data_IF_760948651258
#
_entry.id   IF_760948651258
#
_cell.length_a   1.000
_cell.length_b   1.000
_cell.length_c   1.000
_cell.angle_alpha   90.00
_cell.angle_beta   90.00
_cell.angle_gamma   90.00
#
_symmetry.space_group_name_H-M   'P 1'
#
loop_
_entity.id
_entity.type
_entity.pdbx_description
1 polymer ?
#
# COMPACT_ATOMS: atom_id res chain seq x y z
N UNK A 1 -13.70 -79.85 -21.25
CA UNK A 1 -13.14 -78.77 -19.89
C UNK A 1 -13.97 -77.34 -20.72
N UNK A 2 -14.68 -77.33 -19.44
CA UNK A 2 -15.75 -75.65 -19.28
C UNK A 2 -14.92 -74.50 -18.89
N UNK A 3 -14.71 -73.43 -19.37
CA UNK A 3 -13.72 -72.05 -18.94
C UNK A 3 -14.90 -71.48 -18.61
N UNK A 4 -15.17 -70.80 -17.59
CA UNK A 4 -16.02 -69.83 -16.75
C UNK A 4 -15.97 -68.47 -17.23
N UNK A 5 -17.11 -67.96 -17.82
CA UNK A 5 -17.41 -66.52 -18.12
C UNK A 5 -16.95 -65.66 -17.66
N UNK A 6 -15.99 -64.87 -16.89
CA UNK A 6 -16.45 -63.78 -15.75
C UNK A 6 -16.89 -62.69 -16.46
N UNK A 7 -17.83 -62.36 -15.43
CA UNK A 7 -18.94 -60.87 -15.87
C UNK A 7 -18.19 -59.64 -14.85
N UNK A 8 -18.03 -58.63 -15.67
CA UNK A 8 -17.33 -57.31 -14.95
C UNK A 8 -18.26 -56.55 -14.17
N UNK A 9 -18.39 -56.83 -12.78
CA UNK A 9 -19.27 -55.48 -11.91
C UNK A 9 -18.82 -54.58 -12.41
N UNK A 10 -19.94 -53.68 -12.60
CA UNK A 10 -19.70 -52.10 -12.65
C UNK A 10 -20.17 -51.50 -11.20
N UNK A 11 -19.06 -51.06 -10.69
CA UNK A 11 -19.17 -50.50 -9.62
C UNK A 11 -19.37 -49.17 -9.48
N UNK A 12 -20.53 -48.58 -9.48
CA UNK A 12 -21.59 -47.52 -9.50
C UNK A 12 -20.68 -46.33 -8.39
N UNK A 13 -19.85 -45.37 -8.40
CA UNK A 13 -19.54 -44.55 -7.24
C UNK A 13 -20.58 -43.56 -7.00
N UNK A 14 -21.03 -43.36 -6.11
CA UNK A 14 -22.29 -42.49 -5.90
C UNK A 14 -21.20 -40.84 -5.36
N UNK A 15 -21.02 -40.36 -6.29
CA UNK A 15 -20.62 -39.23 -5.70
C UNK A 15 -21.58 -38.33 -4.20
N UNK A 16 -20.74 -38.69 -3.24
CA UNK A 16 -22.33 -37.50 -2.44
C UNK A 16 -21.26 -36.49 -2.19
N UNK A 17 -21.93 -35.46 -2.77
CA UNK A 17 -21.75 -33.85 -2.71
C UNK A 17 -22.37 -33.45 -1.12
N UNK A 18 -20.81 -33.10 -0.13
CA UNK A 18 -21.26 -32.98 0.91
C UNK A 18 -21.60 -31.01 0.77
N UNK A 19 -22.73 -31.02 1.28
CA UNK A 19 -23.17 -29.25 1.34
C UNK A 19 -22.79 -28.90 2.20
N UNK A 20 -21.30 -27.78 2.15
CA UNK A 20 -21.02 -27.46 3.37
C UNK A 20 -21.70 -26.03 3.61
N UNK A 21 -22.51 -26.02 4.40
CA UNK A 21 -23.55 -25.07 4.97
C UNK A 21 -22.05 -23.57 4.85
N UNK A 22 -22.96 -22.34 4.09
CA UNK A 22 -22.22 -21.58 4.05
C UNK A 22 -22.17 -20.83 5.58
N UNK A 23 -20.42 -20.33 5.64
CA UNK A 23 -20.01 -20.30 7.04
C UNK A 23 -20.96 -18.72 7.83
N UNK A 24 -21.40 -18.66 8.89
CA UNK A 24 -21.60 -17.72 9.20
C UNK A 24 -21.31 -16.87 8.90
N UNK A 25 -22.17 -15.59 8.84
CA UNK A 25 -21.85 -14.53 8.67
C UNK A 25 -21.17 -13.70 9.57
N UNK A 26 -20.28 -13.45 9.72
CA UNK A 26 -19.54 -12.86 10.39
C UNK A 26 -20.28 -11.58 11.00
N UNK A 27 -21.12 -11.01 12.06
CA UNK A 27 -21.52 -9.93 12.64
C UNK A 27 -20.88 -8.52 12.41
N UNK A 28 -21.26 -7.87 11.63
CA UNK A 28 -20.08 -6.52 11.26
C UNK A 28 -19.33 -5.58 12.48
N UNK A 29 -19.07 -6.53 13.57
CA UNK A 29 -17.48 -5.50 14.20
C UNK A 29 -17.64 -4.57 13.48
N UNK A 30 -18.15 -3.48 13.36
CA UNK A 30 -17.82 -1.98 12.61
C UNK A 30 -16.41 -1.38 12.34
N UNK A 31 -16.05 -1.25 11.32
CA UNK A 31 -14.75 -0.32 11.57
C UNK A 31 -14.43 1.00 12.63
N UNK A 32 -13.52 0.22 13.09
CA UNK A 32 -13.28 1.62 13.99
C UNK A 32 -12.92 2.77 13.58
N UNK A 33 -13.10 4.32 14.87
CA UNK A 33 -12.83 5.33 13.86
C UNK A 33 -12.12 5.50 12.84
N UNK A 34 -10.44 5.15 13.29
CA UNK A 34 -9.68 5.12 12.33
C UNK A 34 -9.05 3.93 11.01
N UNK A 35 -9.59 3.17 11.31
CA UNK A 35 -10.30 2.04 10.14
C UNK A 35 -11.27 2.74 9.41
N UNK A 36 -12.00 3.26 9.81
CA UNK A 36 -13.30 4.42 8.90
C UNK A 36 -12.06 5.09 8.29
N UNK A 37 -11.55 5.87 8.85
CA UNK A 37 -10.56 7.20 8.47
C UNK A 37 -9.67 6.75 7.26
N UNK A 38 -8.96 5.60 7.30
CA UNK A 38 -8.03 5.00 6.93
C UNK A 38 -8.69 4.74 5.35
N UNK A 39 -10.11 4.04 5.64
CA UNK A 39 -10.29 3.31 4.41
C UNK A 39 -10.73 5.07 3.34
N UNK A 40 -11.42 6.02 3.95
CA UNK A 40 -11.74 7.20 3.63
C UNK A 40 -10.71 7.98 2.94
N UNK A 41 -9.78 7.63 3.34
CA UNK A 41 -8.63 8.01 2.77
C UNK A 41 -7.69 8.15 1.42
N UNK A 42 -8.07 7.12 0.77
CA UNK A 42 -7.55 6.76 -0.58
C UNK A 42 -6.41 6.65 -1.00
N UNK A 43 -5.42 8.13 -0.97
CA UNK A 43 -4.30 8.33 -1.10
C UNK A 43 -2.84 8.69 -0.18
N UNK A 44 -2.09 8.11 -0.13
CA UNK A 44 -0.87 8.23 0.86
C UNK A 44 0.19 8.12 -0.50
N UNK A 45 1.22 8.57 0.90
CA UNK A 45 2.97 9.15 -0.38
C UNK A 45 3.34 8.46 0.74
N UNK A 46 4.06 7.18 0.17
CA UNK A 46 5.04 6.58 0.58
C UNK A 46 6.66 7.14 0.22
N UNK A 47 7.45 7.31 0.99
CA UNK A 47 9.56 7.45 0.99
C UNK A 47 9.96 6.58 1.48
N UNK A 48 10.87 5.74 0.32
CA UNK A 48 11.78 5.13 0.70
C UNK A 48 13.00 5.29 0.71
N UNK A 49 13.93 5.85 1.88
CA UNK A 49 14.99 7.02 1.85
C UNK A 49 16.22 6.31 2.88
N UNK A 50 17.42 6.20 2.79
CA UNK A 50 18.38 5.69 3.46
C UNK A 50 19.28 6.04 3.32
N UNK A 51 20.55 5.21 3.82
CA UNK A 51 21.96 5.60 3.17
C UNK A 51 22.32 4.62 2.08
N UNK A 52 21.01 3.72 1.77
CA UNK A 52 21.12 3.10 0.28
C UNK A 52 21.45 4.51 -0.50
N UNK A 53 20.53 4.96 -0.62
CA UNK A 53 20.38 6.22 -1.90
C UNK A 53 21.93 7.15 -1.99
N UNK A 54 22.99 6.92 -1.44
CA UNK A 54 24.00 7.54 -1.84
C UNK A 54 24.60 6.33 -2.76
N UNK A 55 24.48 4.93 -2.55
CA UNK A 55 25.06 4.70 -3.96
C UNK A 55 23.84 4.41 -5.34
N UNK A 56 22.66 5.11 -5.06
CA UNK A 56 21.74 5.13 -6.01
C UNK A 56 21.55 3.79 -7.14
N UNK A 57 21.24 3.06 -6.30
CA UNK A 57 20.98 1.52 -7.27
C UNK A 57 19.90 0.79 -6.03
N UNK A 58 19.03 1.25 -5.69
CA UNK A 58 17.77 0.95 -4.69
C UNK A 58 18.34 0.62 -3.13
N UNK A 59 17.07 0.47 -2.52
CA UNK A 59 17.34 -0.15 -1.28
C UNK A 59 18.00 -1.11 -0.82
N UNK A 60 17.89 -2.26 -1.77
CA UNK A 60 18.20 -3.73 -2.06
C UNK A 60 19.83 -3.85 -2.23
N UNK A 61 20.44 -2.70 -2.33
CA UNK A 61 21.91 -2.63 -2.87
C UNK A 61 22.73 -3.54 -2.03
N UNK A 62 22.54 -3.77 -0.81
CA UNK A 62 23.41 -4.24 0.20
C UNK A 62 23.22 -5.84 -0.14
N UNK A 63 22.21 -6.40 0.03
CA UNK A 63 22.14 -7.73 -0.77
C UNK A 63 21.89 -7.91 -2.35
N UNK A 64 21.56 -7.23 -3.18
CA UNK A 64 21.85 -7.43 -4.88
C UNK A 64 23.36 -7.19 -4.92
N UNK A 65 24.09 -6.43 -4.33
CA UNK A 65 25.72 -6.70 -4.97
C UNK A 65 26.71 -6.87 -3.74
N UNK A 66 25.74 -7.96 -3.41
CA UNK A 66 26.81 -8.79 -2.11
C UNK A 66 27.44 -8.24 -1.09
N UNK A 67 26.79 -7.00 -0.44
CA UNK A 67 27.75 -6.11 0.12
C UNK A 67 27.80 -6.88 1.38
N UNK A 68 29.70 -6.87 2.23
CA UNK A 68 29.36 -6.89 3.95
C UNK A 68 28.89 -5.35 4.64
N UNK A 69 29.35 -6.54 5.67
CA UNK A 69 28.73 -5.14 6.66
C UNK A 69 29.77 -4.45 6.94
N UNK A 70 31.01 -4.42 6.59
CA UNK A 70 31.91 -4.00 6.72
C UNK A 70 32.23 -2.66 6.01
N UNK A 71 31.75 -2.95 4.32
CA UNK A 71 31.43 -2.30 3.17
C UNK A 71 30.64 -1.11 3.40
N UNK A 72 29.48 -1.72 3.58
CA UNK A 72 28.35 -1.04 4.33
C UNK A 72 28.42 -0.04 5.17
N UNK A 73 28.58 -0.56 5.99
CA UNK A 73 29.30 0.84 6.79
C UNK A 73 30.04 1.71 6.44
N UNK A 74 30.56 2.23 5.74
CA UNK A 74 31.38 2.90 5.04
C UNK A 74 30.21 4.22 4.82
N UNK A 75 29.16 4.08 3.98
CA UNK A 75 28.17 4.95 3.27
C UNK A 75 27.61 5.81 4.28
N UNK A 76 27.39 5.53 5.74
CA UNK A 76 26.78 6.71 6.16
C UNK A 76 27.66 7.76 6.53
N UNK A 77 29.06 7.97 6.21
CA UNK A 77 30.13 9.08 6.50
C UNK A 77 29.75 10.22 4.81
N UNK A 78 28.95 9.24 3.97
CA UNK A 78 28.62 10.00 2.59
C UNK A 78 27.33 10.52 3.00
N UNK A 79 26.35 10.11 3.62
CA UNK A 79 25.00 10.65 3.75
C UNK A 79 25.15 11.83 4.50
N UNK A 80 24.64 13.02 3.56
CA UNK A 80 24.96 14.16 4.20
C UNK A 80 23.91 14.98 3.26
N UNK A 81 22.42 14.96 4.02
CA UNK A 81 21.29 15.38 2.96
C UNK A 81 21.02 16.74 3.88
N UNK A 82 21.82 17.46 3.07
CA UNK A 82 21.73 19.16 3.45
C UNK A 82 20.59 20.02 2.71
N UNK A 83 19.85 19.11 1.61
CA UNK A 83 18.83 19.66 1.27
C UNK A 83 17.39 18.93 1.61
N UNK A 84 17.80 18.80 2.86
CA UNK A 84 16.37 18.02 3.32
C UNK A 84 15.39 19.23 4.19
N UNK A 85 13.95 18.69 3.48
CA UNK A 85 13.14 19.83 4.26
C UNK A 85 11.92 19.13 4.27
N UNK A 86 11.50 18.65 6.03
CA UNK A 86 10.53 18.24 6.49
C UNK A 86 9.13 19.00 5.59
N UNK A 87 9.22 20.18 5.52
CA UNK A 87 7.48 20.84 5.03
C UNK A 87 7.67 20.75 3.87
N UNK A 88 8.85 20.64 2.95
CA UNK A 88 8.56 20.90 1.56
C UNK A 88 7.86 19.55 1.26
N UNK A 89 8.34 18.35 1.75
CA UNK A 89 7.81 16.90 1.79
C UNK A 89 6.40 17.06 1.93
N UNK A 90 6.34 17.49 3.19
CA UNK A 90 4.58 17.60 3.89
C UNK A 90 4.28 18.44 2.64
N UNK A 91 4.26 19.25 2.04
CA UNK A 91 4.02 20.41 1.13
C UNK A 91 3.38 19.50 -0.57
N UNK A 92 4.47 18.94 -0.42
CA UNK A 92 4.10 17.86 -1.92
C UNK A 92 3.30 16.73 -1.46
N UNK A 93 3.29 16.25 -0.84
CA UNK A 93 1.78 15.37 -0.42
C UNK A 93 0.70 15.80 0.03
N UNK A 94 0.67 16.80 0.40
CA UNK A 94 -0.52 17.41 0.31
C UNK A 94 -1.13 18.29 -0.87
N UNK A 95 -0.06 18.39 -1.81
CA UNK A 95 -0.13 19.31 -2.98
C UNK A 95 -0.68 17.85 -4.10
N UNK A 96 -0.05 16.56 -3.83
CA UNK A 96 -0.80 15.22 -4.67
C UNK A 96 -2.03 15.04 -4.31
N UNK A 97 -2.26 15.63 -2.97
CA UNK A 97 -3.93 15.23 -2.45
C UNK A 97 -4.09 13.92 -1.67
N UNK A 98 -2.22 13.72 -1.29
CA UNK A 98 -2.18 12.42 -0.10
C UNK A 98 -2.83 13.01 1.32
N UNK A 99 -3.23 11.87 2.03
CA UNK A 99 -3.54 12.06 3.60
C UNK A 99 -2.89 11.48 4.44
N UNK A 100 -1.91 10.81 4.09
CA UNK A 100 -0.98 10.15 5.10
C UNK A 100 0.24 10.31 4.52
N UNK A 101 1.48 9.95 4.98
CA UNK A 101 2.93 9.49 4.23
C UNK A 101 3.12 8.48 5.26
N UNK A 102 3.93 7.82 4.58
CA UNK A 102 4.37 6.34 4.90
C UNK A 102 5.86 6.29 4.50
N UNK A 103 7.00 6.50 5.47
CA UNK A 103 8.22 6.60 5.51
C UNK A 103 8.86 5.47 6.28
N UNK A 104 10.25 5.23 5.12
CA UNK A 104 11.01 3.93 5.93
C UNK A 104 11.82 4.55 7.27
N UNK A 105 11.17 3.94 8.51
CA UNK A 105 12.03 4.54 9.67
C UNK A 105 13.41 3.57 9.55
N UNK A 106 13.34 2.43 9.62
CA UNK A 106 14.42 0.97 9.53
C UNK A 106 14.30 0.04 7.81
N UNK A 107 15.01 -0.26 6.93
CA UNK A 107 14.54 -0.81 5.83
C UNK A 107 15.34 -2.26 6.18
N UNK A 108 15.75 -3.21 5.27
CA UNK A 108 16.31 -4.54 5.36
C UNK A 108 18.01 -4.40 5.90
N UNK A 109 18.85 -3.00 5.45
CA UNK A 109 20.05 -2.79 5.95
C UNK A 109 20.19 -2.71 7.24
N UNK A 110 18.95 -2.74 8.39
CA UNK A 110 19.02 -2.28 9.86
C UNK A 110 19.37 -0.95 10.15
N UNK A 111 19.89 0.26 9.07
CA UNK A 111 19.84 1.67 9.30
C UNK A 111 18.49 2.22 9.82
N UNK A 112 19.17 2.73 10.96
CA UNK A 112 17.76 3.52 11.91
C UNK A 112 17.69 5.30 11.15
N UNK A 113 16.72 5.56 10.48
CA UNK A 113 16.84 6.82 10.25
C UNK A 113 16.10 8.03 11.15
N UNK A 114 16.04 7.10 12.29
CA UNK A 114 15.75 8.26 13.49
C UNK A 114 16.74 7.87 15.01
N UNK A 115 16.71 8.74 16.13
CA UNK A 115 17.41 8.81 17.18
C UNK A 115 16.80 7.64 17.92
N UNK A 116 17.44 6.49 17.41
CA UNK A 116 17.65 5.18 18.32
C UNK A 116 18.63 4.94 19.41
N UNK A 117 18.17 4.94 20.78
CA UNK A 117 19.40 4.22 22.19
C UNK A 117 19.56 2.83 21.42
N UNK A 118 18.87 2.36 21.21
CA UNK A 118 18.86 0.61 20.59
C UNK A 118 20.21 0.46 20.19
N UNK A 119 21.12 1.24 19.14
CA UNK A 119 21.81 0.54 18.45
C UNK A 119 22.57 2.30 17.80
N UNK A 120 23.63 1.80 17.80
CA UNK A 120 24.90 3.31 17.08
C UNK A 120 24.44 3.00 15.52
N UNK A 121 23.85 2.29 15.32
CA UNK A 121 23.55 1.94 13.74
C UNK A 121 22.70 2.91 13.51
N UNK A 122 22.14 4.53 13.52
CA UNK A 122 21.40 5.22 12.97
C UNK A 122 21.90 6.78 12.40
N UNK A 123 21.07 7.21 11.93
CA UNK A 123 21.02 8.41 11.11
C UNK A 123 22.13 9.70 11.64
N UNK A 124 21.89 9.83 13.03
CA UNK A 124 22.20 10.68 14.18
C UNK A 124 23.92 10.45 14.73
N UNK A 125 24.01 9.06 14.93
CA UNK A 125 25.39 8.69 15.69
C UNK A 125 26.50 8.68 14.13
N UNK A 126 26.08 8.02 12.98
CA UNK A 126 26.91 7.34 11.97
C UNK A 126 27.21 8.58 11.05
N UNK A 127 26.22 9.25 10.62
CA UNK A 127 26.08 10.58 9.61
C UNK A 127 26.67 11.91 10.24
N UNK A 128 27.63 12.61 9.18
CA UNK A 128 27.77 13.82 9.38
C UNK A 128 26.84 14.75 9.25
N UNK A 129 25.70 14.51 9.33
CA UNK A 129 24.61 15.63 9.08
C UNK A 129 23.61 15.49 10.81
N UNK A 130 24.04 14.63 11.24
CA UNK A 130 23.65 14.56 13.05
C UNK A 130 22.10 15.31 13.07
N UNK A 131 21.35 15.26 12.16
CA UNK A 131 19.70 15.36 12.11
C UNK A 131 18.86 13.87 12.49
N UNK A 132 17.34 14.24 13.49
CA UNK A 132 16.61 12.87 13.36
C UNK A 132 15.38 13.71 12.30
N UNK A 133 15.43 13.04 10.94
CA UNK A 133 14.57 13.20 10.02
C UNK A 133 12.96 13.03 10.65
N UNK A 134 12.47 11.83 10.83
CA UNK A 134 12.12 11.37 11.46
C UNK A 134 10.88 12.76 12.27
N UNK A 135 11.76 12.87 13.61
CA UNK A 135 11.43 13.95 14.22
C UNK A 135 10.80 15.11 13.95
N UNK A 136 11.57 15.87 12.96
CA UNK A 136 10.96 16.43 11.94
C UNK A 136 10.06 16.40 10.99
N UNK A 137 9.92 16.12 10.17
CA UNK A 137 8.73 15.01 9.72
C UNK A 137 7.28 15.06 10.47
N UNK A 138 7.00 14.56 11.52
CA UNK A 138 6.71 14.42 12.50
C UNK A 138 5.69 16.01 12.66
N UNK A 139 6.60 16.63 13.31
CA UNK A 139 6.07 18.28 13.81
C UNK A 139 5.81 18.09 12.14
N UNK A 140 6.08 18.71 11.37
CA UNK A 140 5.42 18.94 10.05
C UNK A 140 4.03 18.53 9.64
N UNK A 141 3.99 17.11 9.88
CA UNK A 141 2.96 15.95 9.31
C UNK A 141 1.32 16.64 10.73
N UNK A 142 2.17 16.95 11.59
CA UNK A 142 1.36 17.63 12.41
C UNK A 142 0.96 18.53 12.65
N UNK A 143 1.75 19.62 12.15
CA UNK A 143 1.44 21.13 11.94
C UNK A 143 0.38 21.24 10.80
N UNK A 144 0.68 20.58 9.75
CA UNK A 144 0.08 21.08 9.02
C UNK A 144 -1.22 19.51 7.96
N UNK A 145 -1.65 18.72 9.28
CA UNK A 145 -2.65 17.88 9.42
C UNK A 145 -2.59 16.46 8.24
N UNK A 146 -1.66 16.33 7.96
CA UNK A 146 -1.34 14.74 7.51
C UNK A 146 -0.89 13.64 8.79
N UNK A 147 -1.37 12.54 8.56
CA UNK A 147 -1.10 11.43 9.29
C UNK A 147 0.09 10.56 8.74
N UNK A 148 0.77 10.47 9.56
CA UNK A 148 2.31 10.05 9.60
C UNK A 148 2.32 8.25 10.05
N UNK A 149 2.93 7.20 9.01
CA UNK A 149 3.05 5.73 9.09
C UNK A 149 4.72 5.59 9.14
N UNK A 150 5.05 5.32 9.99
CA UNK A 150 6.28 4.57 9.66
C UNK A 150 6.51 3.25 9.37
N UNK A 151 7.12 3.15 8.33
CA UNK A 151 7.46 1.58 8.08
C UNK A 151 8.58 1.13 8.53
N UNK A 152 8.30 -0.09 9.06
CA UNK A 152 9.86 -0.75 9.56
C UNK A 152 10.06 -1.52 9.17
N UNK A 153 11.25 -2.54 9.04
CA UNK A 153 11.46 -3.66 8.38
C UNK A 153 11.53 -4.46 9.61
N UNK A 154 10.99 -5.98 9.62
CA UNK A 154 11.41 -6.88 10.45
C UNK A 154 12.53 -7.71 10.47
N UNK A 155 12.77 -7.76 9.09
CA UNK A 155 14.28 -8.27 8.65
C UNK A 155 15.26 -7.21 8.58
N UNK A 156 16.67 -7.64 9.30
CA UNK A 156 17.51 -7.35 9.61
C UNK A 156 19.16 -7.52 9.19
N UNK A 157 19.85 -7.22 8.16
CA UNK A 157 21.11 -7.54 7.49
C UNK A 157 21.73 -7.48 8.07
N UNK A 158 21.89 -5.88 9.11
CA UNK A 158 23.13 -5.86 9.73
C UNK A 158 23.12 -6.26 10.86
N UNK A 159 22.30 -6.38 11.86
CA UNK A 159 22.21 -6.79 13.37
C UNK A 159 22.31 -8.55 13.17
N UNK A 160 23.61 -8.36 14.38
CA UNK A 160 23.93 -9.84 14.67
C UNK A 160 22.82 -11.26 15.12
N UNK A 161 22.23 -10.36 16.30
CA UNK A 161 20.74 -10.93 16.78
C UNK A 161 19.41 -11.62 15.57
N UNK A 162 19.84 -11.07 14.76
CA UNK A 162 18.98 -11.46 13.35
C UNK A 162 19.50 -12.68 13.01
N UNK A 163 19.43 -13.98 13.53
CA UNK A 163 20.17 -15.00 13.75
C UNK A 163 18.90 -16.89 13.89
N UNK A 164 18.70 -17.54 13.35
CA UNK A 164 19.70 -18.05 11.95
C UNK A 164 19.56 -17.10 11.00
N UNK A 165 20.38 -16.53 9.87
CA UNK A 165 20.25 -16.04 8.71
C UNK A 165 18.45 -16.76 7.66
N UNK A 166 17.99 -15.57 7.58
CA UNK A 166 17.26 -15.58 6.43
C UNK A 166 17.33 -15.65 5.13
N UNK A 167 16.11 -15.53 4.17
CA UNK A 167 16.34 -16.04 2.72
C UNK A 167 17.65 -14.95 2.42
N UNK A 168 17.79 -14.37 2.93
CA UNK A 168 18.20 -12.42 2.14
C UNK A 168 19.42 -12.48 3.00
N UNK A 169 20.38 -11.41 2.18
CA UNK A 169 21.21 -10.53 3.23
C UNK A 169 22.67 -11.97 3.52
N UNK A 170 22.93 -12.94 2.78
CA UNK A 170 23.80 -14.11 2.94
C UNK A 170 25.03 -13.82 3.00
N UNK A 171 25.62 -12.92 1.88
CA UNK A 171 26.50 -12.08 2.13
C UNK A 171 27.35 -10.94 3.04
N UNK A 172 26.22 -10.62 4.24
CA UNK A 172 26.37 -9.40 5.24
C UNK A 172 27.45 -10.03 5.94
N UNK A 173 28.19 -10.88 5.90
CA UNK A 173 29.23 -10.91 6.76
C UNK A 173 28.96 -11.35 8.11
N UNK A 174 27.57 -11.59 8.59
CA UNK A 174 27.55 -11.37 10.04
C UNK A 174 28.14 -12.79 10.72
N UNK A 175 28.75 -12.43 11.94
CA UNK A 175 29.23 -13.25 12.53
C UNK A 175 28.20 -14.55 12.86
N UNK A 176 28.31 -15.76 13.24
CA UNK A 176 27.72 -17.04 14.08
C UNK A 176 27.35 -16.71 15.06
N UNK A 177 26.09 -17.26 15.34
CA UNK A 177 25.35 -17.58 16.64
C UNK A 177 25.16 -16.33 17.83
N UNK A 178 24.12 -15.71 16.58
CA UNK A 178 22.92 -14.78 17.82
C UNK A 178 21.95 -15.08 18.19
N UNK A 179 20.98 -14.39 19.24
CA UNK A 179 20.09 -14.75 19.35
C UNK A 179 18.75 -14.00 19.52
N UNK A 180 17.63 -14.84 18.84
CA UNK A 180 16.66 -14.51 17.84
C UNK A 180 15.15 -13.35 18.65
N UNK A 181 15.70 -14.38 20.27
CA UNK A 181 14.73 -13.61 21.73
C UNK A 181 15.17 -11.82 21.55
N UNK A 182 16.76 -11.78 21.39
CA UNK A 182 16.96 -10.63 21.69
C UNK A 182 17.10 -9.58 20.57
N UNK A 183 17.11 -10.07 18.67
CA UNK A 183 16.43 -9.56 18.22
C UNK A 183 14.93 -8.85 18.34
N UNK A 184 14.15 -9.84 18.70
CA UNK A 184 12.78 -9.42 18.83
C UNK A 184 12.85 -8.25 20.04
N UNK A 185 13.06 -8.21 21.16
CA UNK A 185 13.51 -7.29 22.16
C UNK A 185 13.69 -5.74 21.38
N UNK A 186 15.38 -5.98 20.87
CA UNK A 186 15.59 -4.75 20.11
C UNK A 186 14.64 -4.26 19.33
N UNK A 187 13.29 -5.07 18.19
CA UNK A 187 12.80 -4.55 17.44
C UNK A 187 11.75 -4.21 18.11
N UNK A 188 11.47 -4.61 19.19
CA UNK A 188 10.01 -4.15 20.34
C UNK A 188 10.75 -2.50 21.29
N UNK A 189 11.43 -2.79 21.45
CA UNK A 189 12.76 -1.62 21.98
C UNK A 189 12.66 -0.08 21.12
N UNK A 190 12.61 -0.41 19.76
CA UNK A 190 12.70 1.24 18.87
C UNK A 190 11.42 1.47 18.43
N UNK A 191 10.36 0.14 18.14
CA UNK A 191 8.79 0.56 17.61
C UNK A 191 8.34 1.42 19.03
N UNK A 192 8.57 1.29 20.85
CA UNK A 192 8.48 1.57 21.51
C UNK A 192 9.01 3.07 21.10
N UNK A 193 10.59 3.58 20.59
CA UNK A 193 11.12 5.03 20.94
C UNK A 193 9.81 4.98 19.48
N UNK A 194 9.28 4.59 18.60
CA UNK A 194 8.54 5.31 17.39
C UNK A 194 7.32 5.95 18.15
N UNK A 195 6.82 4.53 18.77
CA UNK A 195 5.38 4.99 19.21
C UNK A 195 5.43 6.09 20.22
N UNK A 196 6.05 6.58 21.46
CA UNK A 196 6.64 7.62 22.13
C UNK A 196 7.29 8.58 21.81
N UNK A 197 8.28 8.71 20.88
CA UNK A 197 9.09 10.09 20.75
C UNK A 197 8.58 10.85 20.04
N UNK A 198 7.48 10.26 18.75
CA UNK A 198 7.08 11.30 17.64
C UNK A 198 5.97 11.56 17.96
N UNK A 199 4.87 11.72 18.72
CA UNK A 199 4.32 12.24 19.20
C UNK A 199 2.80 10.88 18.18
N UNK A 200 1.64 11.56 18.05
CA UNK A 200 0.44 10.77 18.08
C UNK A 200 0.60 10.04 16.23
N UNK A 201 0.91 8.69 16.07
CA UNK A 201 1.10 8.35 14.52
C UNK A 201 0.18 7.78 13.65
N UNK A 202 -0.13 7.49 12.79
CA UNK A 202 -1.59 6.64 12.09
C UNK A 202 -0.94 5.31 12.13
N UNK A 203 -0.02 4.97 12.03
CA UNK A 203 0.23 3.46 12.07
C UNK A 203 1.86 2.68 11.95
N UNK A 204 2.08 1.78 11.90
CA UNK A 204 3.52 0.63 11.84
C UNK A 204 2.81 0.00 10.32
N UNK A 205 4.08 0.16 9.32
CA UNK A 205 3.55 -0.20 8.32
C UNK A 205 4.88 -1.62 8.41
N UNK A 206 4.51 -2.80 8.38
CA UNK A 206 5.90 -3.67 8.86
C UNK A 206 6.06 -4.37 7.56
N UNK A 207 7.26 -4.75 7.14
CA UNK A 207 7.59 -5.39 5.78
C UNK A 207 8.93 -6.52 6.47
N UNK A 208 9.09 -7.30 5.52
CA UNK A 208 10.35 -8.21 5.75
C UNK A 208 10.15 -9.72 6.89
N UNK A 209 8.78 -10.11 6.69
CA UNK A 209 8.53 -11.26 7.67
C UNK A 209 8.64 -12.32 6.76
N UNK A 210 8.21 -12.00 5.44
CA UNK A 210 9.29 -13.22 4.49
C UNK A 210 10.00 -13.93 4.19
N UNK A 211 11.18 -13.37 4.69
CA UNK A 211 12.55 -13.69 5.32
C UNK A 211 13.08 -14.97 6.07
N UNK A 212 11.51 -14.79 6.76
CA UNK A 212 11.80 -16.05 7.92
C UNK A 212 10.75 -16.66 8.29
N UNK A 213 9.68 -17.15 7.67
CA UNK A 213 8.38 -17.22 7.97
C UNK A 213 8.12 -18.24 8.37
N UNK A 214 9.16 -18.83 8.89
CA UNK A 214 8.72 -20.21 9.95
C UNK A 214 9.38 -19.78 11.57
N UNK A 215 9.82 -18.39 11.53
CA UNK A 215 10.39 -18.02 12.80
C UNK A 215 9.39 -17.49 13.60
N UNK A 216 9.42 -18.16 15.06
CA UNK A 216 8.44 -17.17 15.95
C UNK A 216 8.52 -16.05 15.93
N UNK A 217 7.87 -15.00 15.43
CA UNK A 217 8.10 -13.38 15.32
C UNK A 217 7.39 -12.95 16.54
N UNK A 218 7.00 -13.72 17.47
CA UNK A 218 5.87 -13.63 18.72
C UNK A 218 5.01 -11.82 18.16
N UNK A 219 4.21 -12.26 17.22
CA UNK A 219 3.43 -10.83 16.32
C UNK A 219 2.26 -10.52 17.82
N UNK A 220 1.86 -11.35 18.16
CA UNK A 220 0.43 -10.74 19.09
C UNK A 220 1.59 -10.15 20.29
N UNK A 221 2.68 -10.51 20.80
CA UNK A 221 3.21 -9.69 21.65
C UNK A 221 3.18 -8.07 20.85
N UNK A 222 3.97 -7.97 19.89
CA UNK A 222 4.61 -7.02 19.15
C UNK A 222 3.33 -5.80 18.63
N UNK A 223 1.94 -6.49 18.13
CA UNK A 223 0.72 -5.93 17.81
C UNK A 223 0.52 -5.71 19.17
N UNK A 224 0.35 -6.14 20.75
CA UNK A 224 -0.34 -5.52 21.70
C UNK A 224 0.45 -4.83 22.22
N UNK A 225 2.15 -4.74 22.01
CA UNK A 225 3.05 -3.57 22.16
C UNK A 225 2.56 -1.96 21.86
N UNK A 226 2.09 -1.96 20.33
CA UNK A 226 1.73 -0.80 19.54
C UNK A 226 0.31 -0.48 20.01
N UNK A 227 -0.58 -1.25 20.16
CA UNK A 227 -1.79 -0.78 20.43
C UNK A 227 -2.17 -0.19 22.22
N UNK A 228 -1.14 -0.97 23.19
CA UNK A 228 -0.98 -0.51 24.29
C UNK A 228 -0.35 1.19 24.10
N UNK A 229 0.41 1.36 23.49
CA UNK A 229 1.52 2.61 23.39
C UNK A 229 0.52 3.89 22.76
N UNK A 230 0.15 3.34 21.26
CA UNK A 230 -0.86 4.16 20.90
C UNK A 230 -2.06 3.19 20.47
N UNK A 231 -3.15 2.97 20.86
CA UNK A 231 -4.32 2.73 20.00
C UNK A 231 -5.05 3.16 19.17
N UNK A 232 -4.87 4.06 18.89
CA UNK A 232 -5.26 4.72 17.64
C UNK A 232 -4.29 4.29 16.06
N UNK A 233 -3.11 4.27 16.82
CA UNK A 233 -2.10 3.15 15.32
C UNK A 233 -2.71 2.16 14.92
N UNK A 234 -2.81 2.05 13.43
CA UNK A 234 -3.08 1.00 12.58
C UNK A 234 -2.04 0.25 12.57
N UNK A 235 -2.05 -1.05 12.25
CA UNK A 235 -1.11 -2.27 12.23
C UNK A 235 -1.18 -2.68 10.54
N UNK A 236 -0.41 -2.47 9.57
CA UNK A 236 -0.03 -3.52 8.53
C UNK A 236 0.94 -4.46 8.47
N UNK A 237 1.03 -5.11 7.78
CA UNK A 237 2.19 -6.10 7.05
C UNK A 237 2.35 -6.75 5.87
N UNK A 238 3.43 -6.33 5.63
CA UNK A 238 3.58 -6.83 3.68
C UNK A 238 4.08 -7.80 3.84
N UNK A 239 3.53 -9.13 4.50
CA UNK A 239 3.55 -10.45 4.14
C UNK A 239 3.71 -11.79 3.16
N UNK A 240 2.57 -10.88 2.08
CA UNK A 240 1.91 -11.71 1.23
C UNK A 240 0.97 -12.67 1.59
N UNK A 241 0.14 -12.28 2.66
CA UNK A 241 -1.28 -13.05 2.55
C UNK A 241 -2.09 -12.67 3.06
N UNK A 242 -2.80 -13.43 3.36
CA UNK A 242 -4.41 -13.01 4.91
C UNK A 242 -3.99 -12.47 6.00
N UNK A 243 -4.26 -11.57 6.53
CA UNK A 243 -3.82 -10.89 7.46
C UNK A 243 -3.69 -11.72 9.27
N UNK A 244 -2.92 -11.32 9.30
CA UNK A 244 -2.89 -12.71 10.71
C UNK A 244 -3.34 -11.42 12.36
N UNK A 245 -3.76 -12.03 13.13
CA UNK A 245 -4.63 -11.72 13.85
C UNK A 245 -3.81 -10.30 14.83
N UNK A 246 -4.47 -9.04 14.66
CA UNK A 246 -4.16 -7.92 15.22
C UNK A 246 -3.56 -6.80 14.10
N UNK A 247 -3.70 -7.55 13.09
CA UNK A 247 -3.58 -6.21 11.96
C UNK A 247 -5.05 -5.82 11.86
N UNK A 248 -4.48 -4.75 11.37
CA UNK A 248 -6.03 -3.64 11.23
C UNK A 248 -6.21 -2.83 9.92
N UNK A 249 -5.30 -3.55 8.60
CA UNK A 249 -5.49 -3.70 6.92
C UNK A 249 -4.27 -4.41 6.89
N UNK A 250 -4.50 -4.79 5.11
CA UNK A 250 -4.12 -5.55 4.70
C UNK A 250 -3.54 -5.02 3.29
N UNK A 251 -2.32 -5.48 3.42
CA UNK A 251 -1.74 -4.96 1.96
C UNK A 251 -1.41 -5.83 0.82
N UNK A 252 -1.10 -5.17 -0.45
CA UNK A 252 -0.96 -5.67 -1.66
C UNK A 252 0.58 -5.19 -2.40
N UNK A 253 1.30 -5.41 -2.76
CA UNK A 253 2.42 -5.02 -3.16
C UNK A 253 2.86 -5.16 -4.98
N UNK A 254 2.26 -3.74 -5.75
CA UNK A 254 2.45 -3.64 -7.02
C UNK A 254 1.11 -4.94 -7.14
N UNK A 255 0.02 -4.86 -7.03
CA UNK A 255 -1.00 -5.04 -7.76
C UNK A 255 -2.42 -4.82 -7.05
N UNK A 256 -3.54 -4.39 -7.36
CA UNK A 256 -4.60 -4.47 -7.29
C UNK A 256 -5.39 -5.60 -6.71
N UNK A 257 -6.33 -5.19 -5.40
CA UNK A 257 -6.68 -6.52 -4.39
C UNK A 257 -7.51 -7.42 -5.44
N UNK A 258 -7.08 -8.85 -5.61
CA UNK A 258 -7.41 -9.69 -6.54
C UNK A 258 -6.64 -10.29 -8.00
N UNK A 259 -6.01 -9.09 -8.49
CA UNK A 259 -5.03 -9.56 -9.22
C UNK A 259 -3.55 -10.21 -8.56
N UNK A 260 -2.82 -10.62 -9.60
CA UNK A 260 -1.82 -11.29 -8.80
C UNK A 260 -0.41 -11.18 -10.15
N UNK A 261 -0.58 -10.04 -10.54
CA UNK A 261 0.62 -9.69 -11.28
C UNK A 261 1.83 -9.60 -11.55
N UNK A 262 2.08 -8.87 -10.42
CA UNK A 262 3.52 -8.84 -9.68
C UNK A 262 4.30 -10.07 -9.31
N UNK A 263 3.39 -11.71 -9.23
CA UNK A 263 4.27 -12.41 -8.36
C UNK A 263 4.01 -12.32 -7.23
N UNK A 264 4.29 -11.45 -6.48
CA UNK A 264 4.04 -11.51 -4.74
C UNK A 264 2.65 -12.70 -4.45
N UNK A 265 1.92 -11.87 -4.11
CA UNK A 265 0.63 -12.41 -3.59
C UNK A 265 -0.15 -13.56 -5.10
N UNK A 266 0.60 -14.78 -4.70
CA UNK A 266 0.03 -16.12 -5.51
C UNK A 266 -1.08 -16.33 -5.40
N UNK A 267 -1.72 -16.31 -4.12
CA UNK A 267 -3.47 -16.65 -4.00
C UNK A 267 -4.05 -15.50 -3.14
N UNK A 268 -4.18 -14.05 -3.42
CA UNK A 268 -4.36 -12.97 -2.29
C UNK A 268 -6.54 -13.20 -2.19
N UNK A 269 -6.36 -13.65 -0.91
CA UNK A 269 -7.33 -13.56 0.02
C UNK A 269 -7.58 -11.97 0.28
N UNK A 270 -9.00 -11.76 -0.15
CA UNK A 270 -9.04 -10.42 0.17
C UNK A 270 -9.70 -10.22 1.35
N UNK A 271 -9.58 -9.70 2.53
CA UNK A 271 -10.04 -9.88 3.96
C UNK A 271 -11.06 -8.58 3.78
N UNK A 272 -11.78 -8.48 5.27
CA UNK A 272 -12.91 -7.62 5.13
C UNK A 272 -12.28 -6.06 5.82
N UNK A 273 -10.64 -6.41 6.53
CA UNK A 273 -10.08 -4.82 6.61
C UNK A 273 -10.34 -3.84 5.80
N UNK A 274 -10.00 -2.73 6.04
CA UNK A 274 -9.25 -1.86 5.32
C UNK A 274 -8.22 -2.47 4.75
N UNK A 275 -8.15 -1.91 3.19
CA UNK A 275 -7.23 -2.43 1.63
C UNK A 275 -5.91 -1.23 1.60
N UNK A 276 -4.96 -1.30 1.50
CA UNK A 276 -3.93 -0.98 0.40
C UNK A 276 -3.71 -1.76 -0.07
N UNK A 277 -2.85 -1.09 -1.48
CA UNK A 277 -1.87 -0.92 -2.00
C UNK A 277 -0.95 -0.04 -2.61
N UNK A 278 0.59 -0.86 -2.75
CA UNK A 278 1.59 0.07 -2.52
C UNK A 278 2.33 0.21 -4.62
N UNK A 279 2.70 1.05 -4.66
CA UNK A 279 3.40 1.17 -5.95
C UNK A 279 4.30 2.44 -5.97
N UNK A 280 5.49 2.58 -7.42
CA UNK A 280 6.32 3.56 -7.26
C UNK A 280 5.74 4.53 -8.43
N UNK A 281 6.15 5.49 -8.58
CA UNK A 281 5.94 6.66 -9.39
C UNK A 281 7.28 6.10 -10.66
N UNK A 282 8.43 5.61 -10.72
CA UNK A 282 9.38 4.84 -11.87
C UNK A 282 8.81 3.40 -11.38
N UNK A 283 10.28 2.70 -11.29
CA UNK A 283 10.14 1.29 -11.32
C UNK A 283 10.91 0.70 -9.95
N UNK A 284 11.54 1.64 -9.14
CA UNK A 284 12.37 1.53 -7.83
C UNK A 284 11.55 1.93 -6.64
N UNK A 285 12.08 1.13 -5.26
CA UNK A 285 11.86 2.03 -4.19
C UNK A 285 12.60 3.15 -3.80
N UNK A 286 13.75 2.58 -3.45
CA UNK A 286 14.83 3.71 -3.30
C UNK A 286 15.10 4.04 -4.34
N UNK A 287 15.91 5.41 -4.41
CA UNK A 287 16.60 6.05 -5.29
C UNK A 287 17.62 5.25 -6.39
N UNK A 288 17.35 5.06 -7.01
CA UNK A 288 18.01 4.68 -8.49
C UNK A 288 18.45 5.32 -9.84
N UNK A 289 19.79 5.75 -9.62
CA UNK A 289 20.30 6.51 -10.73
C UNK A 289 19.88 6.47 -12.49
N UNK A 290 19.92 5.33 -12.41
CA UNK A 290 20.00 4.79 -14.09
C UNK A 290 18.27 4.54 -14.50
N UNK A 291 17.45 4.71 -13.08
CA UNK A 291 15.99 4.65 -13.15
C UNK A 291 15.11 6.15 -13.70
N UNK A 292 15.06 6.26 -15.35
CA UNK A 292 14.07 6.71 -15.83
C UNK A 292 12.80 6.44 -16.03
N UNK A 293 11.99 5.36 -16.18
CA UNK A 293 10.78 5.18 -16.04
C UNK A 293 10.04 5.77 -15.42
N UNK A 294 9.83 6.67 -15.39
CA UNK A 294 8.93 7.70 -14.98
C UNK A 294 7.34 7.05 -15.47
N UNK A 295 6.46 7.01 -14.84
CA UNK A 295 4.73 6.74 -14.69
C UNK A 295 4.48 7.92 -15.26
N UNK A 296 3.54 7.53 -16.21
CA UNK A 296 2.69 8.89 -16.35
C UNK A 296 1.63 9.54 -15.66
N UNK A 297 0.67 10.53 -15.03
CA UNK A 297 -0.02 10.70 -14.34
C UNK A 297 -0.98 10.14 -14.90
N UNK A 298 -1.39 9.60 -15.92
CA UNK A 298 -2.68 8.67 -16.58
C UNK A 298 -2.34 7.33 -15.78
N UNK A 299 -1.16 6.89 -16.21
CA UNK A 299 -0.98 5.36 -15.24
C UNK A 299 -1.42 5.57 -13.87
N UNK A 300 -0.69 6.52 -13.25
CA UNK A 300 -0.66 6.74 -11.43
C UNK A 300 -2.53 7.24 -11.42
N UNK A 301 -3.18 8.04 -12.16
CA UNK A 301 -4.59 8.34 -12.09
C UNK A 301 -5.47 6.52 -12.10
N UNK A 302 -5.05 6.33 -13.24
CA UNK A 302 -5.72 5.17 -13.33
C UNK A 302 -5.88 3.70 -12.26
N UNK A 303 -4.39 3.96 -11.79
CA UNK A 303 -4.43 3.06 -10.53
C UNK A 303 -5.02 3.37 -9.29
N UNK A 304 -4.45 4.37 -9.31
CA UNK A 304 -5.74 4.92 -8.29
C UNK A 304 -7.31 5.01 -7.69
N UNK A 305 -7.20 4.87 -9.23
CA UNK A 305 -9.09 5.09 -9.67
C UNK A 305 -9.60 3.88 -9.21
N UNK A 306 -8.39 2.65 -10.34
CA UNK A 306 -8.26 1.06 -10.36
C UNK A 306 -8.77 0.64 -8.28
N UNK A 307 -7.72 1.17 -7.80
CA UNK A 307 -7.17 0.94 -6.15
C UNK A 307 -9.38 1.05 -5.55
N UNK A 308 -9.33 2.70 -5.81
CA UNK A 308 -10.55 3.16 -5.12
C UNK A 308 -12.16 2.19 -5.65
N UNK A 309 -11.92 2.04 -6.95
CA UNK A 309 -12.78 0.87 -7.00
C UNK A 309 -12.78 -0.77 -6.86
N UNK A 310 -11.51 -1.38 -6.44
CA UNK A 310 -11.36 -2.17 -4.65
C UNK A 310 -11.56 -2.01 -3.55
N UNK A 311 -12.15 -0.59 -3.04
CA UNK A 311 -11.96 -0.59 -1.58
C UNK A 311 -10.45 -0.54 -1.21
N UNK A 312 -9.74 -0.10 -1.97
CA UNK A 312 -8.22 0.20 -1.06
C UNK A 312 -7.80 1.49 -1.24
N UNK A 313 -6.92 1.52 -0.60
CA UNK A 313 -6.39 3.21 -1.00
C UNK A 313 -4.59 2.90 -1.78
N UNK A 314 -4.23 3.49 -2.49
CA UNK A 314 -3.03 3.85 -3.25
C UNK A 314 -1.93 3.97 -2.28
N UNK A 315 -0.97 3.39 -2.25
CA UNK A 315 0.31 4.18 -1.30
C UNK A 315 2.05 4.52 -2.13
N UNK A 316 1.57 5.51 -2.81
CA UNK A 316 2.09 5.86 -4.27
C UNK A 316 3.92 6.72 -3.54
N UNK A 317 4.78 5.70 -3.87
CA UNK A 317 6.30 5.42 -3.55
C UNK A 317 7.25 6.66 -4.63
N UNK A 318 8.09 7.44 -3.20
CA UNK A 318 8.92 8.10 -4.26
C UNK A 318 10.18 8.01 -3.18
N UNK A 319 11.48 7.67 -4.29
CA UNK A 319 12.56 7.75 -3.58
C UNK A 319 13.67 8.93 -3.45
N UNK A 320 13.38 9.50 -2.29
CA UNK A 320 14.58 10.85 -2.43
C UNK A 320 15.78 10.84 -2.98
N UNK A 321 16.48 11.55 -3.55
CA UNK A 321 18.11 11.74 -3.64
C UNK A 321 18.70 11.52 -2.20
N UNK A 322 19.85 11.26 -2.28
CA UNK A 322 20.91 11.44 -1.05
C UNK A 322 20.99 12.56 -0.18
N UNK A 323 20.63 13.91 -1.12
CA UNK A 323 20.87 15.32 -0.49
C UNK A 323 19.47 15.37 0.11
N UNK A 324 18.77 14.33 -0.07
CA UNK A 324 17.36 14.62 0.84
C UNK A 324 16.46 15.43 0.01
N UNK A 325 16.17 15.72 -1.52
CA UNK A 325 15.71 16.18 -2.54
C UNK A 325 14.66 14.79 -2.98
N UNK A 326 13.07 15.04 -2.89
CA UNK A 326 12.41 14.26 -3.75
C UNK A 326 12.75 14.98 -5.60
N UNK A 327 12.73 13.87 -5.87
CA UNK A 327 13.14 14.24 -7.54
C UNK A 327 12.23 14.98 -8.10
N UNK A 328 12.53 16.28 -9.53
CA UNK A 328 11.86 16.95 -9.37
C UNK A 328 10.51 16.02 -10.69
N UNK A 329 10.61 15.06 -11.09
CA UNK A 329 9.76 14.34 -12.06
C UNK A 329 8.73 13.84 -11.32
N UNK A 330 9.53 12.88 -9.92
CA UNK A 330 8.56 12.33 -9.19
C UNK A 330 7.33 13.48 -8.46
N UNK A 331 7.97 14.77 -8.56
CA UNK A 331 6.71 15.94 -8.06
C UNK A 331 6.13 16.32 -9.12
N UNK A 332 6.55 16.75 -10.30
CA UNK A 332 5.66 17.09 -11.02
C UNK A 332 4.50 16.48 -11.54
N UNK A 333 4.97 14.58 -11.32
CA UNK A 333 3.91 14.25 -11.29
C UNK A 333 2.93 13.84 -10.41
N UNK A 334 2.96 14.27 -9.37
CA UNK A 334 2.32 14.05 -7.99
C UNK A 334 1.61 15.54 -7.75
N UNK A 335 2.17 16.43 -8.91
CA UNK A 335 1.17 18.05 -8.51
C UNK A 335 0.00 17.44 -9.59
N UNK A 336 0.60 16.65 -10.50
CA UNK A 336 -0.60 16.44 -11.91
C UNK A 336 -1.86 15.75 -11.35
N UNK A 337 -1.37 14.25 -10.80
CA UNK A 337 -2.77 14.09 -9.83
C UNK A 337 -3.63 14.39 -8.59
N UNK A 338 -2.40 15.43 -7.87
CA UNK A 338 -3.69 16.52 -7.15
C UNK A 338 -3.96 17.43 -7.98
N UNK A 339 -3.98 17.85 -9.06
CA UNK A 339 -4.87 18.90 -10.22
C UNK A 339 -5.97 18.20 -10.38
N UNK A 340 -5.83 16.56 -10.89
CA UNK A 340 -6.63 15.97 -11.05
C UNK A 340 -7.48 15.67 -10.05
N UNK A 341 -7.26 15.54 -8.85
CA UNK A 341 -7.91 15.15 -7.77
C UNK A 341 -8.67 16.12 -6.80
N UNK A 342 -8.25 17.36 -7.46
CA UNK A 342 -8.87 18.71 -6.93
C UNK A 342 -10.00 19.09 -7.93
N UNK A 343 -10.18 18.31 -9.30
CA UNK A 343 -11.66 18.08 -9.67
C UNK A 343 -12.51 16.95 -9.30
N UNK A 344 -11.64 16.07 -9.44
CA UNK A 344 -12.18 14.56 -9.43
C UNK A 344 -12.60 13.72 -7.70
N UNK A 345 -12.19 14.31 -7.32
CA UNK A 345 -11.59 13.89 -5.52
C UNK A 345 -12.96 13.53 -5.03
N UNK A 346 -13.86 13.59 -5.21
CA UNK A 346 -15.06 13.64 -4.75
C UNK A 346 -15.47 11.78 -4.86
N UNK A 347 -15.33 11.68 -6.43
CA UNK A 347 -15.42 10.50 -6.84
C UNK A 347 -14.40 9.08 -6.12
N UNK A 348 -13.51 9.86 -5.47
CA UNK A 348 -12.42 8.78 -4.75
C UNK A 348 -12.46 8.64 -3.37
N UNK A 349 -12.13 10.08 -2.97
CA UNK A 349 -12.35 10.30 -1.10
C UNK A 349 -13.61 9.58 -0.35
N UNK A 350 -13.77 8.49 0.21
CA UNK A 350 -14.74 8.68 1.17
C UNK A 350 -15.78 7.68 0.45
N UNK A 351 -15.30 7.27 -0.78
CA UNK A 351 -16.16 6.16 -1.47
C UNK A 351 -15.89 4.92 -0.92
N UNK A 352 -16.78 3.84 -1.57
CA UNK A 352 -16.38 2.37 -1.43
C UNK A 352 -16.64 2.11 -2.89
N UNK A 353 -16.37 0.25 -3.17
CA UNK A 353 -16.13 -0.53 -4.39
C UNK A 353 -18.52 -0.14 -4.66
N UNK A 354 -17.98 0.80 -6.25
CA UNK A 354 -19.46 0.71 -6.50
C UNK A 354 -20.05 -0.90 -6.57
N UNK A 355 -21.37 -0.18 -7.35
CA UNK A 355 -22.10 -2.23 -7.33
C UNK A 355 -21.68 -3.12 -8.27
N UNK A 356 -20.93 -2.28 -9.41
CA UNK A 356 -20.77 -2.61 -10.80
C UNK A 356 -19.04 -2.94 -10.24
N UNK A 357 -18.48 -4.02 -10.14
CA UNK A 357 -17.07 -4.23 -10.26
C UNK A 357 -16.29 -4.17 -10.79
N UNK A 358 -14.66 -4.08 -11.11
CA UNK A 358 -14.13 -3.77 -12.32
C UNK A 358 -14.01 -4.61 -13.08
N UNK A 359 -14.25 -3.60 -14.65
CA UNK A 359 -14.15 -4.34 -15.79
C UNK A 359 -13.19 -3.79 -17.12
N UNK A 360 -13.49 -4.33 -18.26
CA UNK A 360 -12.28 -3.93 -19.33
C UNK A 360 -12.43 -2.28 -19.67
N UNK A 361 -13.56 -1.87 -19.41
CA UNK A 361 -13.83 -0.04 -19.26
C UNK A 361 -13.30 0.84 -18.58
N UNK A 362 -13.35 -0.27 -17.10
CA UNK A 362 -13.10 1.22 -15.55
C UNK A 362 -13.68 -0.12 -14.69
N UNK A 363 -14.13 1.15 -13.53
CA UNK A 363 -14.73 0.78 -12.00
C UNK A 363 -15.60 1.20 -11.91
N UNK A 364 -16.41 0.82 -10.44
CA UNK A 364 -17.04 1.43 -10.38
C UNK A 364 -16.90 2.14 -8.68
N UNK A 365 -16.91 3.50 -7.91
CA UNK A 365 -16.98 4.11 -6.93
C UNK A 365 -18.45 4.59 -6.08
N UNK A 366 -18.75 4.74 -5.42
CA UNK A 366 -20.00 4.48 -4.25
C UNK A 366 -19.58 5.46 -3.41
N UNK A 367 -20.95 6.89 -2.93
CA UNK A 367 -20.69 7.85 -1.83
C UNK A 367 -22.06 7.91 -1.48
N UNK A 368 -22.85 7.77 -0.16
CA UNK A 368 -24.10 7.58 -0.18
C UNK A 368 -25.36 7.03 -1.84
N UNK A 369 -25.71 8.06 -2.03
CA UNK A 369 -26.57 7.68 -3.66
C UNK A 369 -26.25 8.02 -4.66
N UNK A 370 -24.60 8.28 -4.67
CA UNK A 370 -24.06 8.91 -5.60
C UNK A 370 -23.13 7.40 -6.38
N UNK A 371 -23.57 7.09 -7.25
CA UNK A 371 -22.43 5.85 -8.23
C UNK A 371 -21.46 6.69 -9.15
N UNK A 372 -20.02 6.87 -9.05
CA UNK A 372 -19.31 7.52 -10.04
C UNK A 372 -19.12 5.72 -10.63
N UNK A 373 -18.83 6.23 -12.39
CA UNK A 373 -18.46 4.94 -13.17
C UNK A 373 -17.39 5.84 -13.78
N UNK A 374 -16.66 4.82 -13.37
CA UNK A 374 -14.92 5.98 -13.96
C UNK A 374 -14.57 5.05 -15.10
N UNK A 375 -14.75 5.83 -16.36
CA UNK A 375 -14.37 4.87 -18.30
C UNK A 375 -12.80 5.65 -17.99
N UNK A 376 -12.01 4.43 -18.20
CA UNK A 376 -10.33 4.30 -17.67
C UNK A 376 -10.30 4.35 -19.31
N UNK A 377 -10.79 3.01 -19.84
CA UNK A 377 -10.42 2.60 -21.32
C UNK A 377 -12.05 2.03 -22.05
N UNK A 378 -12.71 3.51 -22.74
CA UNK A 378 -14.25 2.92 -23.30
C UNK A 378 -13.91 4.18 -24.36
N UNK A 379 -14.30 3.54 -25.48
CA UNK A 379 -14.31 4.41 -27.13
C UNK A 379 -15.92 4.93 -27.10
N UNK A 380 -16.76 3.90 -27.17
CA UNK A 380 -18.25 3.85 -27.30
C UNK A 380 -19.21 4.77 -27.11
N UNK A 381 -19.91 5.35 -27.61
CA UNK A 381 -20.77 6.50 -27.26
C UNK A 381 -21.65 5.87 -26.25
N UNK A 382 -22.34 4.15 -26.11
CA UNK A 382 -22.77 3.96 -24.79
C UNK A 382 -22.53 2.97 -23.95
N UNK A 383 -22.88 2.73 -23.12
CA UNK A 383 -22.03 1.84 -21.61
C UNK A 383 -23.13 0.87 -21.46
N UNK A 384 -23.33 -0.53 -21.57
CA UNK A 384 -24.49 -1.26 -20.57
C UNK A 384 -23.93 -1.67 -19.21
N UNK A 385 -24.43 -1.17 -18.65
CA UNK A 385 -24.27 -1.59 -16.82
C UNK A 385 -25.32 -3.01 -16.50
N UNK A 386 -24.55 -3.75 -15.68
CA UNK A 386 -25.78 -4.36 -14.90
C UNK A 386 -27.38 -4.01 -14.01
N UNK A 387 -28.34 -4.46 -14.24
CA UNK A 387 -29.23 -3.59 -13.62
C UNK A 387 -28.97 -2.77 -12.17
N UNK A 388 -29.12 -1.76 -11.99
CA UNK A 388 -28.56 -0.97 -10.79
C UNK A 388 -30.08 -0.83 -9.68
N UNK A 389 -29.78 -1.30 -8.93
CA UNK A 389 -30.72 -0.91 -7.78
C UNK A 389 -30.28 0.02 -6.46
N UNK A 390 -31.09 1.04 -5.88
CA UNK A 390 -32.21 1.85 -6.52
C UNK A 390 -32.07 1.94 -8.26
N UNK A 391 -32.67 2.92 -8.53
CA UNK A 391 -33.31 2.65 -9.55
C UNK A 391 -32.36 4.48 -9.86
N UNK A 392 -31.20 4.40 -10.94
CA UNK A 392 -30.94 6.04 -11.50
C UNK A 392 -32.25 6.88 -12.01
N UNK A 393 -31.89 8.16 -11.21
CA UNK A 393 -32.82 9.50 -11.30
C UNK A 393 -32.57 10.18 -12.08
N UNK A 394 -30.73 10.18 -11.84
CA UNK A 394 -30.14 11.43 -13.00
C UNK A 394 -28.93 10.79 -12.82
N UNK A 395 -28.23 11.39 -14.05
CA UNK A 395 -27.13 10.88 -14.80
C UNK A 395 -26.64 12.16 -15.19
N UNK A 396 -25.23 11.98 -15.50
CA UNK A 396 -24.17 13.57 -15.86
C UNK A 396 -22.88 13.24 -15.93
N UNK A 397 -22.28 14.06 -16.92
CA UNK A 397 -20.29 14.06 -16.98
C UNK A 397 -20.29 14.71 -15.69
N UNK A 398 -19.20 13.97 -14.57
CA UNK A 398 -18.77 15.07 -13.78
C UNK A 398 -17.98 16.37 -14.03
N UNK A 399 -17.15 15.76 -14.82
CA UNK A 399 -16.73 16.66 -15.80
C UNK A 399 -17.19 18.42 -16.22
N UNK A 400 -18.55 18.37 -17.30
CA UNK A 400 -19.24 18.98 -17.55
C UNK A 400 -20.11 19.56 -16.70
N UNK A 401 -20.57 18.65 -16.47
CA UNK A 401 -22.35 18.48 -15.98
C UNK A 401 -23.16 18.53 -17.12
N UNK A 402 -22.34 17.52 -18.62
CA UNK A 402 -23.61 17.43 -19.37
C UNK A 402 -24.53 16.22 -19.15
N UNK A 403 -25.56 16.05 -19.37
CA UNK A 403 -26.85 14.92 -19.36
C UNK A 403 -26.15 13.84 -20.02
N UNK A 404 -26.37 12.73 -19.01
CA UNK A 404 -25.94 11.05 -19.89
C UNK A 404 -27.88 10.36 -19.94
N UNK A 405 -28.07 9.81 -20.79
CA UNK A 405 -28.75 9.43 -21.35
C UNK A 405 -29.30 7.65 -20.67
N UNK A 406 -29.87 7.43 -20.29
CA UNK A 406 -30.36 6.30 -19.35
C UNK A 406 -31.71 5.60 -19.45
N UNK A 407 -31.26 4.61 -20.35
CA UNK A 407 -32.58 3.41 -20.37
C UNK A 407 -32.26 2.52 -19.32
N UNK A 408 -33.66 1.94 -18.50
CA UNK A 408 -33.06 0.87 -18.34
C UNK A 408 -34.10 -0.36 -18.99
N UNK A 409 -33.58 -1.35 -19.02
CA UNK A 409 -34.39 -2.62 -19.60
C UNK A 409 -34.18 -3.93 -18.77
N UNK A 410 -34.55 -5.18 -19.49
CA UNK A 410 -34.07 -6.55 -18.94
C UNK A 410 -32.57 -6.89 -18.32
N UNK A 411 -31.86 -6.10 -19.30
CA UNK A 411 -30.70 -6.77 -20.06
C UNK A 411 -29.69 -5.83 -19.53
N UNK A 412 -30.46 -4.95 -18.49
CA UNK A 412 -29.55 -3.55 -17.72
C UNK A 412 -29.66 -2.18 -17.60
N UNK A 413 -29.34 -1.52 -17.34
CA UNK A 413 -28.74 0.04 -17.68
C UNK A 413 -28.03 0.50 -18.58
N UNK A 414 -28.95 0.91 -19.61
CA UNK A 414 -27.80 1.54 -20.24
C UNK A 414 -27.57 2.76 -20.54
N UNK A 415 -26.66 3.46 -20.30
CA UNK A 415 -25.66 5.21 -20.11
C UNK A 415 -25.54 5.15 -21.37
N UNK A 416 -25.97 6.33 -22.17
CA UNK A 416 -25.84 7.20 -23.40
C UNK A 416 -25.14 8.26 -23.14
N UNK A 417 -23.49 8.20 -23.30
CA UNK A 417 -22.77 9.05 -23.18
C UNK A 417 -22.68 10.67 -23.90
N UNK A 418 -22.59 11.70 -23.30
CA UNK A 418 -22.75 12.86 -25.08
C UNK A 418 -21.00 12.69 -25.12
N UNK A 419 -20.71 13.81 -25.88
CA UNK A 419 -18.98 13.51 -26.37
C UNK A 419 -18.32 14.42 -24.63
N UNK A 420 -17.01 13.27 -25.05
CA UNK A 420 -16.32 13.54 -24.03
C UNK A 420 -15.19 13.67 -24.49
N UNK A 421 -14.19 14.22 -23.36
CA UNK A 421 -12.21 14.31 -23.66
C UNK A 421 -11.78 12.64 -23.73
N UNK A 422 -11.94 11.77 -24.51
CA UNK A 422 -11.17 10.24 -24.62
C UNK A 422 -9.92 9.97 -24.28
N UNK A 423 -8.89 11.46 -24.34
CA UNK A 423 -7.64 10.98 -23.93
C UNK A 423 -7.32 11.29 -22.34
N UNK A 424 -8.56 12.05 -21.91
CA UNK A 424 -8.65 12.05 -20.77
C UNK A 424 -7.99 10.81 -19.19
N UNK A 425 -7.36 10.95 -18.48
CA UNK A 425 -6.63 9.90 -17.59
C UNK A 425 -8.44 8.65 -17.36
N UNK A 426 -9.70 9.53 -17.18
CA UNK A 426 -10.62 9.11 -16.20
C UNK A 426 -11.95 10.40 -17.23
N UNK A 427 -13.09 9.33 -17.13
CA UNK A 427 -13.88 10.27 -17.06
C UNK A 427 -15.46 9.69 -16.80
N UNK A 428 -15.29 10.45 -15.52
CA UNK A 428 -16.29 9.92 -14.59
C UNK A 428 -17.75 10.60 -14.67
N UNK A 429 -18.45 9.58 -14.74
CA UNK A 429 -20.14 9.50 -14.85
C UNK A 429 -20.87 9.09 -13.82
N UNK A 430 -21.48 10.54 -13.52
CA UNK A 430 -22.12 10.63 -11.83
C UNK A 430 -23.49 9.84 -12.44
N UNK A 431 -23.89 9.06 -11.49
CA UNK A 431 -24.90 8.11 -11.27
C UNK A 431 -26.01 8.88 -10.10
N UNK A 432 -26.81 9.31 -9.63
CA UNK A 432 -27.57 9.78 -8.71
C UNK A 432 -28.88 9.11 -8.76
N UNK A 433 -28.98 8.03 -7.34
CA UNK A 433 -29.82 6.65 -7.21
C UNK A 433 -31.13 7.70 -6.62
N UNK A 434 -32.04 7.00 -6.46
CA UNK A 434 -33.30 7.26 -5.23
C UNK A 434 -32.64 6.86 -4.11
N UNK A 435 -33.15 7.44 -2.79
CA UNK A 435 -33.00 6.17 -1.52
C UNK A 435 -33.64 5.34 -1.39
N UNK A 436 -33.19 4.75 -0.37
CA UNK A 436 -33.14 2.90 -0.27
C UNK A 436 -34.58 3.02 0.62
#
# INVERSE_FOLDING_TARGET
MRTPKFLPMLLVAAAVMLCVPPAPAQTNSGDTPQQKWFRDAKFGMFIHWGVYSVLGDGEWVMNNRHMSIEDYETLPQQFNPVDFNAAEWVAIAKAAGAKYITITSKHHDGFAMFATRQTTWNVVDRTPWKHDPLAELARECHKQGIKLFFYYSQLDWHNPDYYPLGGTGQSAGRPPGGNWRRYLDFMNAQLTELLTNYGPIGGIWFDGWWDKPQADWQLERTYALIHKLQPQALIGNNHHRAPFPGEDFQMFERDLPGQTSADWDKNPVISKLPLETCDTVNDSWGYTRGDHHWKTSTQMIRYLVGAAGRNANLLLNVGPLPTGKIQPEAVARLREMGAWLAKYGDSVYGTRQGPVGPRSWGVTTQKGNRIFVHLLDWQDPALLLPRLQPRVTRAYLMQSGAPVGVSESAEGTLLRLPAYDKAAPDNVVVLETGER
#
